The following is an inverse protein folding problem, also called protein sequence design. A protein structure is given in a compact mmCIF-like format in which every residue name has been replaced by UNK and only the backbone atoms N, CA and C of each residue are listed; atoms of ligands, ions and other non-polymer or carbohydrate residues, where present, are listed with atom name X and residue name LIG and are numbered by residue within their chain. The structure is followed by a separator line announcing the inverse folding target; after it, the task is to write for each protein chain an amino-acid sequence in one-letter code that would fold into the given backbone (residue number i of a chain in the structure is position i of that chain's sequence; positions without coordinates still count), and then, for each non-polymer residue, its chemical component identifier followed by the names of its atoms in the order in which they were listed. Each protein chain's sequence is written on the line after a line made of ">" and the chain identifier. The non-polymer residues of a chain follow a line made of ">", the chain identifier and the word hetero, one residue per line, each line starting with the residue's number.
data_IF_822667823890
#
_entry.id   IF_822667823890
#
_cell.length_a   1.000
_cell.length_b   1.000
_cell.length_c   1.000
_cell.angle_alpha   90.00
_cell.angle_beta   90.00
_cell.angle_gamma   90.00
#
_symmetry.space_group_name_H-M   'P 1'
#
loop_
_entity.id
_entity.type
_entity.pdbx_description
1 polymer ?
#
# COMPACT_ATOMS: atom_id res chain seq x y z
N UNK A 1 2.48 71.96 41.33
CA UNK A 1 1.46 71.05 41.32
C UNK A 1 0.25 71.19 40.25
N UNK A 2 0.05 69.27 39.81
CA UNK A 2 -1.22 69.29 39.04
C UNK A 2 -0.44 68.88 37.39
N UNK A 3 -0.87 68.26 36.88
CA UNK A 3 0.03 67.40 35.63
C UNK A 3 -1.21 67.25 34.53
N UNK A 4 -0.22 67.06 33.18
CA UNK A 4 -1.31 66.60 31.63
C UNK A 4 -0.20 65.10 31.22
N UNK A 5 -0.47 63.92 32.05
CA UNK A 5 -1.67 63.36 31.10
C UNK A 5 -1.00 62.73 29.85
N UNK A 6 -1.17 61.33 29.94
CA UNK A 6 -0.47 60.04 28.76
C UNK A 6 -1.82 60.46 28.01
N UNK A 7 -1.63 60.27 26.77
CA UNK A 7 -2.22 59.34 25.97
C UNK A 7 -1.35 58.77 24.87
N UNK A 8 -0.96 57.47 24.93
CA UNK A 8 -1.33 56.02 24.53
C UNK A 8 -1.64 55.84 23.01
N UNK A 9 -0.45 55.86 22.25
CA UNK A 9 -0.26 54.55 22.33
C UNK A 9 -1.48 53.29 20.84
N UNK A 10 -0.44 53.36 19.74
CA UNK A 10 -0.62 52.00 19.07
C UNK A 10 -2.10 51.76 17.29
N UNK A 11 -1.16 51.74 16.55
CA UNK A 11 -1.42 50.48 15.96
C UNK A 11 -2.40 51.51 14.80
N UNK A 12 -2.36 52.08 13.49
CA UNK A 12 -2.34 51.39 12.53
C UNK A 12 -2.89 49.88 11.66
N UNK A 13 -3.74 49.29 12.04
CA UNK A 13 -3.98 48.34 11.37
C UNK A 13 -4.38 48.36 10.12
N UNK A 14 -3.32 48.10 8.64
CA UNK A 14 -3.58 47.34 7.60
C UNK A 14 -4.47 46.25 7.37
N UNK A 15 -5.78 46.81 6.71
CA UNK A 15 -6.68 45.98 6.45
C UNK A 15 -5.83 45.10 5.19
N UNK A 16 -6.06 43.58 5.38
CA UNK A 16 -6.18 42.80 3.98
C UNK A 16 -6.84 42.63 3.13
N UNK A 17 -6.25 42.78 1.77
CA UNK A 17 -7.81 42.90 0.23
C UNK A 17 -7.95 41.31 0.41
N UNK A 18 -9.41 41.74 -0.28
CA UNK A 18 -10.35 40.36 -0.63
C UNK A 18 -9.68 39.85 -1.92
N UNK A 19 -8.90 39.09 -1.77
CA UNK A 19 -8.79 37.81 -3.25
C UNK A 19 -9.90 37.16 -3.26
N UNK A 20 -11.05 37.40 -3.75
CA UNK A 20 -11.77 36.70 -4.43
C UNK A 20 -11.19 35.96 -5.87
N UNK A 21 -10.87 34.29 -5.14
CA UNK A 21 -10.11 33.25 -6.04
C UNK A 21 -11.62 32.11 -6.31
N UNK A 22 -12.09 32.55 -8.01
CA UNK A 22 -13.26 31.48 -8.30
C UNK A 22 -12.89 30.20 -8.44
N UNK A 23 -14.07 29.37 -7.63
CA UNK A 23 -14.22 27.60 -7.90
C UNK A 23 -14.38 27.68 -9.25
N UNK A 24 -13.49 26.58 -10.00
CA UNK A 24 -14.06 25.38 -10.69
C UNK A 24 -13.00 24.13 -10.74
N UNK A 25 -13.50 23.27 -10.22
CA UNK A 25 -13.15 21.68 -10.90
C UNK A 25 -11.69 21.08 -11.40
N UNK A 26 -11.67 20.32 -10.83
CA UNK A 26 -11.22 19.22 -10.99
C UNK A 26 -11.23 17.88 -10.33
N UNK A 27 -12.03 16.99 -11.27
CA UNK A 27 -12.16 15.17 -11.20
C UNK A 27 -12.19 14.41 -9.71
N UNK A 28 -13.32 13.79 -9.39
CA UNK A 28 -13.06 12.76 -9.27
C UNK A 28 -11.87 12.07 -10.13
N UNK A 29 -10.97 11.40 -9.45
CA UNK A 29 -10.12 10.09 -9.43
C UNK A 29 -10.13 9.11 -8.06
N UNK A 30 -11.44 8.50 -8.44
CA UNK A 30 -11.79 7.42 -7.63
C UNK A 30 -9.98 6.23 -8.20
N UNK A 31 -8.98 6.22 -7.04
CA UNK A 31 -8.14 5.28 -6.46
C UNK A 31 -7.82 5.56 -5.71
N UNK A 32 -8.13 4.92 -4.81
CA UNK A 32 -7.31 4.78 -3.02
C UNK A 32 -5.75 3.63 -3.74
N UNK A 33 -4.95 4.12 -2.80
CA UNK A 33 -4.09 3.36 -2.35
C UNK A 33 -3.28 2.80 -3.09
N UNK A 34 -1.99 3.32 -3.36
CA UNK A 34 -0.61 2.82 -3.36
C UNK A 34 -0.45 1.36 -2.25
N UNK A 35 -0.99 0.20 -2.71
CA UNK A 35 -0.59 -0.53 -1.81
C UNK A 35 0.28 -1.80 -1.73
N UNK A 36 1.62 -0.68 -2.15
CA UNK A 36 3.09 -1.09 -2.19
C UNK A 36 4.06 -0.95 -0.97
N UNK A 37 4.75 -1.81 -0.44
CA UNK A 37 4.62 -3.71 -0.75
C UNK A 37 3.54 -4.02 0.11
N UNK A 38 2.95 -5.10 -1.18
CA UNK A 38 2.12 -6.26 -0.27
C UNK A 38 0.51 -6.20 -1.43
N UNK A 39 0.31 -5.77 -2.38
CA UNK A 39 -1.20 -5.53 -2.81
C UNK A 39 -1.45 -6.58 -3.60
N UNK A 40 -2.48 -7.24 -3.83
CA UNK A 40 -2.87 -8.16 -4.57
C UNK A 40 -2.77 -7.99 -6.02
N UNK A 41 -2.64 -9.59 -6.29
CA UNK A 41 -1.92 -9.27 -8.53
C UNK A 41 -3.72 -9.39 -8.86
N UNK A 42 -3.25 -8.87 -10.03
CA UNK A 42 -4.35 -9.05 -11.20
C UNK A 42 -4.56 -9.54 -12.08
N UNK A 43 -5.97 -9.32 -12.92
CA UNK A 43 -6.29 -9.99 -13.99
C UNK A 43 -6.58 -11.57 -13.60
N UNK A 44 -5.52 -12.56 -14.63
CA UNK A 44 -5.46 -13.86 -14.67
C UNK A 44 -4.39 -14.29 -13.41
N UNK A 45 -3.66 -13.38 -12.44
CA UNK A 45 -2.93 -13.51 -11.54
C UNK A 45 -3.38 -13.30 -10.07
N UNK A 46 -4.66 -12.94 -9.81
CA UNK A 46 -5.69 -12.58 -9.09
C UNK A 46 -6.30 -13.97 -8.73
N UNK A 47 -5.20 -15.02 -7.96
CA UNK A 47 -5.83 -16.51 -7.91
C UNK A 47 -5.79 -16.80 -6.74
N UNK A 48 -5.60 -15.75 -5.60
CA UNK A 48 -5.90 -15.45 -4.20
C UNK A 48 -4.24 -15.81 -3.50
N UNK A 49 -3.16 -16.44 -4.40
CA UNK A 49 -1.78 -16.82 -4.29
C UNK A 49 -0.65 -15.78 -4.53
N UNK A 50 -1.33 -15.04 -5.31
CA UNK A 50 -0.29 -14.00 -5.81
C UNK A 50 -0.13 -12.84 -4.94
N UNK A 51 1.04 -12.59 -4.65
CA UNK A 51 1.16 -10.98 -4.47
C UNK A 51 2.02 -10.05 -4.97
N UNK A 52 1.79 -8.35 -5.00
CA UNK A 52 2.16 -7.68 -5.76
C UNK A 52 3.81 -7.36 -4.78
N UNK A 53 5.22 -7.64 -4.71
CA UNK A 53 6.42 -7.68 -4.29
C UNK A 53 7.68 -7.47 -5.24
N UNK A 54 8.55 -6.62 -4.85
CA UNK A 54 10.19 -6.72 -4.86
C UNK A 54 10.55 -8.21 -5.60
N UNK A 55 10.77 -7.79 -6.64
CA UNK A 55 11.33 -9.11 -7.66
C UNK A 55 12.34 -10.11 -6.66
N UNK A 56 13.95 -9.01 -5.82
CA UNK A 56 14.98 -9.36 -5.20
C UNK A 56 14.55 -9.85 -3.42
N UNK A 57 12.92 -8.85 -3.01
CA UNK A 57 12.30 -9.49 -2.07
C UNK A 57 11.90 -10.72 -1.91
N UNK A 58 11.09 -11.25 -2.68
CA UNK A 58 10.21 -12.38 -3.05
C UNK A 58 11.59 -13.43 -3.59
N UNK A 59 12.26 -13.42 -4.23
CA UNK A 59 13.18 -14.59 -4.73
C UNK A 59 14.31 -14.63 -3.74
N UNK A 60 14.71 -13.45 -2.78
CA UNK A 60 16.20 -12.94 -1.91
C UNK A 60 15.01 -13.72 -0.50
N UNK A 61 14.48 -12.84 -0.44
CA UNK A 61 13.71 -12.91 1.63
C UNK A 61 13.09 -14.26 1.58
N UNK A 62 12.17 -14.09 0.53
CA UNK A 62 10.72 -15.34 1.02
C UNK A 62 11.14 -17.01 0.24
N UNK A 63 11.86 -16.52 -0.74
CA UNK A 63 12.20 -18.03 -1.36
C UNK A 63 10.90 -18.19 -2.46
N UNK A 64 10.28 -17.30 -2.91
CA UNK A 64 9.36 -17.47 -3.82
C UNK A 64 9.60 -17.28 -5.04
N UNK A 65 8.29 -17.39 -6.09
CA UNK A 65 8.79 -17.52 -7.65
C UNK A 65 8.00 -16.38 -8.23
N UNK A 66 9.03 -15.63 -8.63
CA UNK A 66 8.60 -14.03 -9.35
C UNK A 66 8.27 -14.62 -10.53
N UNK A 67 6.99 -14.06 -11.08
CA UNK A 67 6.41 -13.86 -12.11
C UNK A 67 6.29 -12.15 -12.54
N UNK A 68 6.75 -11.43 -13.88
CA UNK A 68 6.98 -10.67 -14.61
C UNK A 68 5.55 -10.27 -15.11
N UNK A 69 5.34 -11.30 -16.07
CA UNK A 69 4.01 -11.59 -17.25
C UNK A 69 4.47 -10.70 -18.33
N UNK A 70 3.56 -9.92 -19.00
CA UNK A 70 3.81 -9.44 -20.11
C UNK A 70 3.32 -7.41 -20.29
N UNK A 71 3.50 -6.96 -21.34
CA UNK A 71 2.73 -5.76 -21.68
C UNK A 71 1.22 -5.92 -21.82
N UNK A 72 0.72 -5.22 -20.82
CA UNK A 72 -1.14 -5.46 -21.20
C UNK A 72 -1.35 -6.48 -20.01
N UNK A 73 -0.80 -7.45 -19.87
CA UNK A 73 -0.98 -8.55 -19.12
C UNK A 73 0.00 -8.77 -17.31
N UNK A 74 0.31 -7.71 -16.95
CA UNK A 74 1.38 -7.61 -15.68
C UNK A 74 0.62 -7.83 -14.70
N UNK A 75 0.99 -8.84 -13.85
CA UNK A 75 0.31 -9.38 -12.30
C UNK A 75 0.51 -8.13 -11.71
N UNK A 76 1.12 -7.39 -11.41
CA UNK A 76 1.50 -5.97 -10.73
C UNK A 76 1.27 -4.56 -12.21
N UNK A 77 -0.56 -4.15 -12.04
CA UNK A 77 -0.06 -3.45 -13.22
C UNK A 77 0.17 -1.82 -12.48
N UNK A 78 0.17 -1.57 -11.50
CA UNK A 78 0.15 -0.11 -10.49
C UNK A 78 1.45 0.37 -10.00
N UNK A 79 2.25 -0.56 -9.98
CA UNK A 79 3.91 -1.29 -9.49
C UNK A 79 5.18 -0.93 -10.47
N UNK A 80 6.19 -0.48 -10.15
CA UNK A 80 7.15 0.46 -10.67
C UNK A 80 8.01 -1.00 -11.46
N UNK A 81 8.95 -1.17 -12.06
CA UNK A 81 9.63 -1.71 -12.84
C UNK A 81 10.28 -3.18 -12.10
N UNK A 82 10.54 -2.98 -11.19
CA UNK A 82 11.02 -4.14 -10.48
C UNK A 82 9.53 -4.55 -9.56
N UNK A 83 8.68 -4.39 -9.53
CA UNK A 83 7.37 -5.47 -8.86
C UNK A 83 6.86 -6.49 -9.51
N UNK A 84 6.61 -6.99 -8.93
CA UNK A 84 6.43 -8.89 -9.78
C UNK A 84 5.27 -9.48 -9.22
N UNK A 85 4.87 -10.09 -9.45
CA UNK A 85 4.01 -11.32 -9.24
C UNK A 85 4.88 -12.00 -8.36
N UNK A 86 4.34 -12.04 -7.14
CA UNK A 86 5.09 -13.07 -5.93
C UNK A 86 4.30 -14.28 -5.85
N UNK A 87 4.85 -15.39 -5.84
CA UNK A 87 4.35 -16.82 -5.49
C UNK A 87 5.13 -17.28 -4.42
N UNK A 88 4.79 -17.16 -3.09
CA UNK A 88 5.56 -17.69 -1.60
C UNK A 88 4.98 -19.27 -1.41
N UNK A 89 6.20 -20.51 -2.11
CA UNK A 89 5.24 -21.71 -2.27
C UNK A 89 6.57 -21.85 -0.34
N UNK A 90 5.51 -22.51 0.17
CA UNK A 90 6.11 -23.00 1.76
C UNK A 90 6.53 -21.82 2.26
N UNK A 91 5.82 -21.70 3.19
CA UNK A 91 5.63 -20.37 4.35
C UNK A 91 7.13 -20.46 5.07
N UNK A 92 7.87 -19.17 5.27
CA UNK A 92 9.26 -19.16 5.86
C UNK A 92 9.22 -20.03 7.37
N UNK A 93 10.35 -20.44 7.50
CA UNK A 93 10.46 -21.71 8.90
C UNK A 93 9.33 -22.64 8.97
N UNK A 94 8.24 -23.01 7.46
CA UNK A 94 7.36 -23.98 8.20
C UNK A 94 7.42 -25.12 7.61
N UNK A 95 7.15 -26.33 7.60
CA UNK A 95 7.50 -27.84 6.72
C UNK A 95 6.20 -27.91 6.20
N UNK A 96 6.70 -28.79 4.89
CA UNK A 96 5.95 -29.24 4.13
C UNK A 96 4.16 -29.33 4.14
N UNK A 97 3.30 -28.75 3.13
CA UNK A 97 1.86 -28.57 2.39
C UNK A 97 1.84 -27.46 3.25
N UNK A 98 2.31 -26.03 2.95
CA UNK A 98 2.04 -24.85 3.79
C UNK A 98 2.08 -24.01 2.22
N UNK A 99 1.43 -22.59 2.16
CA UNK A 99 1.78 -21.66 0.85
C UNK A 99 1.01 -20.30 1.67
N UNK A 100 1.71 -19.42 1.52
CA UNK A 100 1.35 -17.83 1.86
C UNK A 100 0.46 -17.47 0.40
N UNK A 101 -1.20 -17.04 1.16
CA UNK A 101 -2.17 -16.90 0.75
C UNK A 101 -3.04 -15.95 1.54
N UNK A 102 -3.74 -15.26 0.33
CA UNK A 102 -4.60 -14.39 0.63
C UNK A 102 -5.97 -15.52 1.70
N UNK A 103 -6.04 -14.02 3.08
CA UNK A 103 -6.55 -14.86 4.00
C UNK A 103 -8.04 -15.54 4.07
N UNK A 104 -8.66 -14.75 2.80
CA UNK A 104 -10.17 -15.28 2.50
C UNK A 104 -9.93 -16.45 1.04
N UNK A 105 -8.57 -16.87 0.20
CA UNK A 105 -8.15 -17.58 -0.63
C UNK A 105 -7.89 -19.07 0.42
N UNK A 106 -7.35 -18.88 1.48
CA UNK A 106 -7.44 -20.47 2.59
C UNK A 106 -8.59 -21.02 3.03
N UNK A 107 -8.91 -21.53 2.10
CA UNK A 107 -10.06 -22.25 2.14
C UNK A 107 -9.60 -23.20 2.36
N UNK A 108 -10.53 -24.59 3.18
CA UNK A 108 -10.04 -25.67 3.45
C UNK A 108 -9.07 -26.22 4.35
N UNK A 109 -7.94 -25.26 4.28
CA UNK A 109 -6.64 -25.18 5.51
C UNK A 109 -6.58 -24.37 6.58
N UNK A 110 -5.78 -24.19 7.31
CA UNK A 110 -5.76 -23.56 8.96
C UNK A 110 -4.75 -22.34 8.29
N UNK A 111 -5.02 -21.25 8.63
CA UNK A 111 -4.55 -20.19 8.72
C UNK A 111 -3.57 -20.47 9.76
N UNK A 112 -2.30 -19.82 9.79
CA UNK A 112 -0.89 -19.62 10.87
C UNK A 112 -0.79 -18.60 10.53
N UNK A 113 -0.70 -17.79 11.79
CA UNK A 113 -0.55 -15.94 11.84
C UNK A 113 0.80 -15.61 11.81
N UNK A 114 1.99 -16.87 12.02
CA UNK A 114 3.10 -16.70 12.27
C UNK A 114 3.79 -18.10 11.44
N UNK A 115 4.12 -17.65 10.54
CA UNK A 115 5.10 -16.64 10.10
C UNK A 115 4.70 -16.05 9.14
N UNK A 116 5.81 -15.43 8.76
CA UNK A 116 5.80 -13.86 8.14
C UNK A 116 5.63 -14.27 6.90
N UNK A 117 4.67 -14.33 6.12
CA UNK A 117 4.13 -13.53 4.84
C UNK A 117 4.25 -12.10 4.45
N UNK A 118 4.68 -12.13 3.15
CA UNK A 118 5.42 -10.89 3.12
C UNK A 118 4.02 -9.65 2.59
N UNK A 119 2.93 -9.93 2.75
CA UNK A 119 1.23 -9.10 2.32
C UNK A 119 0.97 -8.78 3.78
N UNK A 120 1.61 -8.61 4.98
CA UNK A 120 1.24 -8.29 5.75
C UNK A 120 -0.13 -9.63 6.90
N UNK A 121 -0.92 -8.46 7.42
CA UNK A 121 -2.13 -9.66 7.94
C UNK A 121 -3.17 -10.64 7.52
N UNK A 122 -3.28 -9.85 6.09
CA UNK A 122 -4.39 -10.26 4.99
C UNK A 122 -3.81 -11.29 3.84
N UNK A 123 -2.37 -11.58 3.90
CA UNK A 123 -1.79 -12.32 3.18
C UNK A 123 -1.10 -13.08 4.13
N UNK A 124 -1.61 -14.52 4.40
CA UNK A 124 -1.02 -15.37 5.71
C UNK A 124 -0.72 -16.73 5.27
N UNK A 125 -0.02 -17.29 6.00
CA UNK A 125 0.01 -18.72 6.18
C UNK A 125 -0.73 -19.86 5.99
N UNK A 126 -1.27 -20.45 4.97
CA UNK A 126 -2.25 -21.55 5.52
C UNK A 126 -1.39 -22.79 4.89
N UNK A 127 -1.86 -23.65 5.94
CA UNK A 127 -1.87 -25.03 5.69
C UNK A 127 -2.67 -26.14 5.41
N UNK A 128 -2.97 -26.73 4.87
CA UNK A 128 -3.30 -28.08 4.36
C UNK A 128 -3.03 -29.46 4.79
#
# INVERSE_FOLDING_TARGET
>A
MKPISLASTLAALFLPVPILAAGAAAAGAGRLIARYPGGRCSGKYDDGRCICLDRQECFGTYGGSVVQGSPGAYPCPNDPDNVWGCYVYRCPTMHMATDCRWKEACVGGRPITNPVCPGGNDYICCQY
#
